data_IF_882845458231
#
_entry.id   IF_882845458231
#
_cell.length_a   1.000
_cell.length_b   1.000
_cell.length_c   1.000
_cell.angle_alpha   90.00
_cell.angle_beta   90.00
_cell.angle_gamma   90.00
#
_symmetry.space_group_name_H-M   'P 1'
#
loop_
_entity.id
_entity.type
_entity.pdbx_description
1 polymer ?
#
# COMPACT_ATOMS: atom_id res chain seq x y z
N UNK A 1 -14.15 17.79 26.66
CA UNK A 1 -14.12 17.08 25.21
C UNK A 1 -12.46 16.86 25.75
N UNK A 2 -12.00 15.41 25.89
CA UNK A 2 -10.79 15.00 25.35
C UNK A 2 -10.24 15.41 23.86
N UNK A 3 -9.43 16.58 23.56
CA UNK A 3 -8.98 16.42 22.19
C UNK A 3 -7.84 15.10 22.12
N UNK A 4 -8.42 14.28 21.70
CA UNK A 4 -7.79 12.94 20.97
C UNK A 4 -6.40 13.45 20.21
N UNK A 5 -5.31 13.29 20.86
CA UNK A 5 -3.97 13.77 20.33
C UNK A 5 -4.12 12.99 18.86
N UNK A 6 -4.00 13.12 17.54
CA UNK A 6 -3.74 12.10 16.95
C UNK A 6 -2.79 10.75 17.15
N UNK A 7 -2.46 9.89 16.49
CA UNK A 7 -1.24 8.80 17.23
C UNK A 7 -0.26 8.94 16.40
N UNK A 8 -0.42 10.00 15.46
CA UNK A 8 1.07 10.26 14.53
C UNK A 8 0.96 11.43 14.30
N UNK A 9 0.87 11.85 15.43
CA UNK A 9 1.09 13.19 15.55
C UNK A 9 -0.06 14.47 14.60
N UNK A 10 0.33 15.85 14.44
CA UNK A 10 -0.89 16.71 13.91
C UNK A 10 -1.29 16.80 13.15
N UNK A 11 0.28 16.85 12.22
CA UNK A 11 0.22 17.10 10.86
C UNK A 11 0.23 15.56 10.02
N UNK A 12 -1.23 16.02 8.98
CA UNK A 12 -1.53 14.48 7.97
C UNK A 12 -0.73 13.97 7.27
N UNK A 13 0.05 14.78 6.81
CA UNK A 13 0.70 15.18 5.74
C UNK A 13 2.29 14.13 6.19
N UNK A 14 2.67 14.01 7.73
CA UNK A 14 3.39 13.16 8.21
C UNK A 14 2.88 11.63 8.34
N UNK A 15 1.83 11.36 8.64
CA UNK A 15 1.09 10.22 8.73
C UNK A 15 0.69 9.18 7.46
N UNK A 16 0.80 10.38 6.60
CA UNK A 16 0.63 9.79 4.75
C UNK A 16 1.91 9.28 4.35
N UNK A 17 2.62 10.03 4.68
CA UNK A 17 4.41 9.57 4.41
C UNK A 17 5.19 8.10 5.13
N UNK A 18 4.40 8.19 6.33
CA UNK A 18 4.84 6.96 7.43
C UNK A 18 3.77 5.93 6.70
N UNK A 19 2.60 5.95 6.22
CA UNK A 19 2.03 5.25 5.48
C UNK A 19 3.10 3.89 4.20
N UNK A 20 3.74 4.94 3.51
CA UNK A 20 4.37 4.62 2.39
C UNK A 20 5.65 4.06 2.44
N UNK A 21 6.35 4.25 4.09
CA UNK A 21 7.72 4.46 4.68
C UNK A 21 8.04 2.78 4.69
N UNK A 22 7.31 1.69 4.44
CA UNK A 22 7.64 0.60 4.58
C UNK A 22 6.64 -0.29 3.46
N UNK A 23 6.10 0.57 2.44
CA UNK A 23 5.60 -0.50 1.30
C UNK A 23 3.75 -0.45 2.25
N UNK A 24 3.86 -2.15 2.08
CA UNK A 24 2.53 -2.56 2.65
C UNK A 24 2.39 -2.49 3.71
N UNK A 25 3.29 -3.02 4.66
CA UNK A 25 3.48 -3.06 5.92
C UNK A 25 2.80 -2.30 6.60
N UNK A 26 3.39 -0.69 6.31
CA UNK A 26 3.13 0.16 7.02
C UNK A 26 2.09 0.94 6.83
N UNK A 27 1.34 1.30 5.67
CA UNK A 27 -0.33 1.16 5.19
C UNK A 27 -0.90 0.26 5.96
N UNK A 28 -0.75 -0.77 6.32
CA UNK A 28 -1.60 -1.42 7.11
C UNK A 28 -1.66 -1.11 8.62
N UNK A 29 -0.57 -0.87 9.05
CA UNK A 29 -0.28 -0.08 10.13
C UNK A 29 -0.66 0.86 10.86
N UNK A 30 -0.88 1.72 9.78
CA UNK A 30 -1.27 3.31 9.73
C UNK A 30 -2.74 2.89 9.69
N UNK A 31 -3.13 2.40 8.87
CA UNK A 31 -5.23 2.32 8.33
C UNK A 31 -5.61 1.36 9.81
N UNK A 32 -4.40 0.29 11.05
CA UNK A 32 -5.10 0.52 11.84
C UNK A 32 -5.06 1.11 13.07
N UNK A 33 -3.88 2.07 13.15
CA UNK A 33 -3.87 3.30 14.28
C UNK A 33 -4.86 4.37 14.04
N UNK A 34 -4.52 4.98 12.80
CA UNK A 34 -5.22 6.04 12.49
C UNK A 34 -6.69 6.05 11.73
N UNK A 35 -7.45 5.84 12.33
CA UNK A 35 -8.85 5.48 11.75
C UNK A 35 -9.54 6.41 11.52
N UNK A 36 -9.48 7.65 12.46
CA UNK A 36 -10.13 8.90 11.94
C UNK A 36 -9.92 9.52 11.36
N UNK A 37 -8.58 10.12 10.34
CA UNK A 37 -8.05 10.68 9.10
C UNK A 37 -8.82 9.91 8.17
N UNK A 38 -9.87 10.21 7.30
CA UNK A 38 -10.03 9.85 6.05
C UNK A 38 -9.10 10.19 4.88
N UNK A 39 -8.18 11.10 4.81
CA UNK A 39 -7.67 11.66 4.14
C UNK A 39 -5.89 10.48 4.10
N UNK A 40 -5.54 10.26 5.54
CA UNK A 40 -4.42 9.12 5.87
C UNK A 40 -4.92 7.49 6.08
N UNK A 41 -6.34 7.16 6.09
CA UNK A 41 -6.76 6.21 5.96
C UNK A 41 -6.42 5.79 4.15
N UNK A 42 -7.12 6.97 3.02
CA UNK A 42 -7.13 6.69 1.45
C UNK A 42 -5.44 6.31 1.73
N UNK A 43 -4.11 7.12 2.04
CA UNK A 43 -2.87 6.94 1.09
C UNK A 43 -2.63 5.46 2.26
N UNK A 44 -3.20 5.01 3.33
CA UNK A 44 -2.75 3.54 3.60
C UNK A 44 -3.45 2.74 3.01
N UNK A 45 -4.38 2.85 2.61
CA UNK A 45 -5.63 2.13 1.88
C UNK A 45 -4.87 1.76 0.22
N UNK A 46 -4.63 2.69 -0.44
CA UNK A 46 -4.00 2.72 -1.67
C UNK A 46 -2.49 1.69 -1.59
N UNK A 47 -1.29 2.18 -0.62
CA UNK A 47 -0.41 1.66 0.08
C UNK A 47 -0.30 0.20 0.08
N UNK A 48 -1.10 -0.20 0.83
CA UNK A 48 -1.84 -1.68 1.04
C UNK A 48 -1.98 -2.14 -0.27
N UNK A 49 -3.09 -1.84 -1.15
CA UNK A 49 -3.40 -2.42 -2.45
C UNK A 49 -2.60 -2.73 -3.22
N UNK A 50 -1.71 -1.17 -3.46
CA UNK A 50 -0.69 -1.57 -4.48
C UNK A 50 0.55 -1.73 -4.44
N UNK A 51 0.99 -1.69 -3.43
CA UNK A 51 2.49 -2.64 -2.59
C UNK A 51 2.15 -3.94 -2.81
N UNK A 52 0.80 -4.73 -1.91
CA UNK A 52 0.93 -5.54 -1.29
C UNK A 52 0.28 -6.68 -3.36
N UNK A 53 0.20 -5.80 -3.78
CA UNK A 53 -0.59 -6.63 -5.24
C UNK A 53 1.01 -6.51 -5.75
N UNK A 54 1.77 -5.76 -6.09
CA UNK A 54 3.28 -5.57 -6.38
C UNK A 54 4.31 -6.77 -5.32
N UNK A 55 4.12 -6.42 -4.36
CA UNK A 55 4.94 -7.93 -3.67
C UNK A 55 4.07 -9.16 -3.40
N UNK A 56 3.05 -9.47 -4.14
CA UNK A 56 2.26 -10.67 -4.05
C UNK A 56 2.70 -11.16 -5.63
N UNK A 57 2.94 -10.44 -6.71
CA UNK A 57 3.37 -10.83 -7.90
C UNK A 57 4.66 -10.98 -7.58
N UNK A 58 5.39 -10.44 -7.22
CA UNK A 58 6.81 -11.04 -6.72
C UNK A 58 7.34 -12.04 -5.93
N UNK A 59 6.38 -12.22 -5.25
CA UNK A 59 6.28 -13.58 -4.27
C UNK A 59 6.40 -14.64 -5.18
N UNK A 60 4.56 -14.39 -5.75
CA UNK A 60 4.47 -15.52 -7.08
C UNK A 60 5.94 -15.87 -7.70
N UNK A 61 6.60 -14.84 -8.36
CA UNK A 61 7.37 -15.23 -9.24
C UNK A 61 8.58 -16.09 -8.67
N UNK A 62 9.05 -16.21 -7.02
CA UNK A 62 9.72 -16.34 -6.35
C UNK A 62 9.65 -17.81 -6.22
N UNK A 63 8.50 -18.07 -5.50
CA UNK A 63 8.14 -19.39 -5.32
C UNK A 63 8.03 -20.29 -6.79
N UNK A 64 7.64 -19.75 -7.49
CA UNK A 64 7.33 -20.18 -9.00
C UNK A 64 9.15 -20.65 -9.72
N UNK A 65 10.03 -19.45 -9.47
CA UNK A 65 10.99 -19.83 -9.66
C UNK A 65 12.08 -20.99 -9.13
N UNK A 66 11.58 -21.16 -8.12
CA UNK A 66 12.07 -22.57 -7.34
C UNK A 66 11.49 -23.52 -7.53
N UNK A 67 10.11 -23.64 -7.86
CA UNK A 67 9.22 -25.19 -8.25
C UNK A 67 9.85 -25.25 -9.80
N UNK A 68 10.33 -24.28 -10.47
CA UNK A 68 10.97 -24.69 -11.82
C UNK A 68 12.13 -24.65 -11.65
N UNK A 69 13.10 -24.90 -10.95
CA UNK A 69 14.30 -25.36 -10.70
C UNK A 69 14.47 -26.55 -11.14
N UNK A 70 13.44 -27.62 -10.70
CA UNK A 70 13.46 -29.01 -10.80
C UNK A 70 13.16 -29.71 -11.98
N UNK A 71 12.51 -28.49 -13.27
CA UNK A 71 12.11 -29.15 -13.67
C UNK A 71 12.77 -28.59 -15.66
N UNK A 72 13.49 -27.15 -15.21
CA UNK A 72 14.08 -26.28 -16.43
C UNK A 72 14.67 -25.34 -15.49
N UNK A 73 16.09 -25.01 -15.44
CA UNK A 73 16.60 -24.02 -15.20
C UNK A 73 16.97 -22.56 -15.94
N UNK A 74 16.22 -22.80 -17.12
CA UNK A 74 16.18 -21.64 -18.02
C UNK A 74 14.47 -20.87 -17.57
N UNK A 75 13.41 -21.72 -17.03
CA UNK A 75 12.20 -21.25 -16.50
C UNK A 75 12.79 -20.72 -15.39
N UNK A 76 13.65 -21.25 -14.03
CA UNK A 76 13.95 -20.75 -13.57
C UNK A 76 14.79 -18.84 -13.60
N UNK A 77 15.54 -19.33 -14.26
CA UNK A 77 16.25 -17.65 -14.51
C UNK A 77 14.82 -16.41 -15.37
N UNK A 78 14.12 -17.26 -16.05
CA UNK A 78 13.26 -16.33 -16.27
C UNK A 78 12.35 -15.80 -15.38
N UNK A 79 12.20 -16.42 -14.28
CA UNK A 79 10.83 -16.44 -13.84
C UNK A 79 11.51 -15.25 -12.54
N UNK A 80 12.80 -15.74 -12.43
CA UNK A 80 13.78 -14.33 -11.44
C UNK A 80 14.10 -13.22 -11.93
N UNK A 81 14.32 -13.27 -13.06
CA UNK A 81 14.49 -11.72 -13.90
C UNK A 81 12.97 -10.87 -13.87
N UNK A 82 12.39 -11.57 -14.06
CA UNK A 82 10.57 -11.23 -13.99
C UNK A 82 10.80 -10.86 -12.77
N UNK A 83 10.88 -11.58 -11.62
CA UNK A 83 10.65 -10.73 -10.19
C UNK A 83 11.76 -9.65 -9.91
N UNK A 84 12.72 -9.90 -10.65
CA UNK A 84 13.61 -8.47 -10.14
C UNK A 84 13.02 -6.84 -11.22
N UNK A 85 12.40 -7.17 -12.28
CA UNK A 85 11.69 -6.21 -12.96
C UNK A 85 10.87 -5.84 -11.92
N UNK A 86 9.71 -6.81 -11.42
CA UNK A 86 8.49 -5.98 -10.81
C UNK A 86 9.17 -5.79 -9.44
N UNK A 87 9.85 -5.80 -8.71
CA UNK A 87 10.87 -5.16 -8.08
C UNK A 87 11.26 -3.51 -7.71
N UNK A 88 11.45 -3.90 -9.56
CA UNK A 88 12.36 -2.71 -9.17
C UNK A 88 11.23 -1.07 -10.13
N UNK A 89 10.11 -2.23 -10.75
CA UNK A 89 9.03 -1.36 -11.12
C UNK A 89 8.50 -0.56 -9.33
N UNK A 90 8.33 -1.57 -8.76
CA UNK A 90 7.62 -1.20 -7.30
C UNK A 90 8.67 -0.82 -6.75
N UNK A 91 9.90 -0.34 -6.79
CA UNK A 91 10.62 0.55 -5.85
C UNK A 91 10.47 2.52 -6.33
N UNK A 92 10.37 2.15 -7.85
CA UNK A 92 10.39 3.60 -8.82
C UNK A 92 8.93 3.76 -8.44
N UNK A 93 7.71 3.22 -8.50
CA UNK A 93 6.58 4.11 -8.34
C UNK A 93 6.32 3.90 -6.55
N UNK A 94 6.89 3.62 -5.60
CA UNK A 94 7.20 3.72 -4.12
C UNK A 94 7.43 5.25 -3.81
N UNK A 95 9.06 5.12 -4.48
CA UNK A 95 9.58 6.54 -4.80
C UNK A 95 8.84 7.62 -5.29
N UNK A 96 8.55 7.36 -6.58
CA UNK A 96 7.71 8.71 -6.77
C UNK A 96 6.21 9.11 -5.85
N UNK A 97 5.58 8.07 -5.26
CA UNK A 97 4.60 8.02 -3.87
C UNK A 97 4.99 9.04 -3.05
N UNK A 98 5.95 8.47 -2.32
CA UNK A 98 6.98 9.42 -1.26
C UNK A 98 6.46 10.35 -1.67
N UNK A 99 7.56 10.74 -2.71
CA UNK A 99 7.91 12.14 -3.21
C UNK A 99 7.21 13.19 -2.95
N UNK A 100 6.19 12.95 -3.96
CA UNK A 100 4.64 13.57 -4.32
C UNK A 100 4.09 13.96 -3.01
N UNK A 101 3.87 13.26 -1.84
CA UNK A 101 3.23 13.11 -0.99
C UNK A 101 4.08 13.94 -0.12
N UNK A 102 5.04 13.61 0.53
CA UNK A 102 6.42 14.27 0.99
C UNK A 102 5.73 16.53 0.26
N UNK A 103 5.66 16.69 -0.96
CA UNK A 103 5.37 17.55 -1.28
C UNK A 103 3.66 18.15 -1.19
N UNK A 104 3.08 17.12 -0.98
CA UNK A 104 1.59 17.50 -0.54
C UNK A 104 0.46 17.63 -1.76
N UNK A 105 1.37 16.44 -2.58
CA UNK A 105 0.19 16.58 -3.69
C UNK A 105 -0.40 15.24 -3.24
N UNK A 106 -1.88 15.00 -3.44
CA UNK A 106 -2.70 14.16 -3.36
C UNK A 106 -2.50 13.01 -4.63
N UNK A 107 -1.92 11.85 -4.50
CA UNK A 107 -1.69 11.28 -5.69
C UNK A 107 -2.82 9.97 -5.92
N UNK A 108 -3.89 9.80 -6.68
CA UNK A 108 -4.21 8.76 -6.91
C UNK A 108 -3.79 8.12 -8.24
N UNK A 109 -3.48 6.88 -7.53
CA UNK A 109 -2.94 5.42 -8.73
C UNK A 109 -4.29 5.40 -9.32
N UNK A 110 -3.56 5.21 -10.59
CA UNK A 110 -4.72 4.91 -11.17
C UNK A 110 -5.14 3.51 -11.28
N UNK A 111 -6.51 3.33 -11.26
CA UNK A 111 -7.51 2.19 -10.51
C UNK A 111 -7.32 1.59 -8.95
N UNK A 112 -6.44 2.13 -8.73
CA UNK A 112 -5.95 1.20 -7.45
C UNK A 112 -6.30 2.60 -6.31
N UNK A 113 -6.84 3.51 -6.57
CA UNK A 113 -7.09 4.74 -5.82
C UNK A 113 -8.86 4.80 -5.81
N UNK A 114 -9.37 4.18 -7.33
CA UNK A 114 -10.54 4.40 -6.94
C UNK A 114 -11.03 3.02 -5.93
N UNK A 115 -10.60 1.71 -5.68
CA UNK A 115 -10.76 0.73 -4.84
C UNK A 115 -10.08 1.21 -3.63
N UNK A 116 -9.39 2.10 -3.70
CA UNK A 116 -8.93 2.45 -1.87
C UNK A 116 -10.05 3.30 -1.36
N UNK A 117 -10.63 4.12 -2.39
CA UNK A 117 -11.95 5.60 -2.16
C UNK A 117 -12.92 4.45 -1.81
N UNK A 118 -13.53 3.24 -2.86
CA UNK A 118 -14.36 2.54 -2.34
C UNK A 118 -14.16 1.73 -0.98
N UNK A 119 -13.28 0.95 -0.48
CA UNK A 119 -13.16 0.49 0.43
C UNK A 119 -12.97 1.10 1.52
N UNK A 120 -12.62 2.25 1.66
CA UNK A 120 -12.07 3.73 2.74
C UNK A 120 -13.71 3.97 3.27
N UNK A 121 -14.57 4.22 2.35
CA UNK A 121 -15.82 4.86 2.37
C UNK A 121 -16.58 3.35 3.02
N UNK A 122 -16.89 2.40 2.40
CA UNK A 122 -17.53 1.46 2.47
C UNK A 122 -17.52 1.42 4.27
N UNK A 123 -16.34 1.94 4.83
CA UNK A 123 -15.96 0.96 5.98
C UNK A 123 -16.94 2.23 6.92
N UNK A 124 -17.21 2.44 6.34
CA UNK A 124 -17.53 4.23 7.07
C UNK A 124 -19.81 3.64 7.17
N UNK A 125 -20.17 3.04 6.02
CA UNK A 125 -21.49 2.80 6.26
C UNK A 125 -21.62 1.97 6.91
N UNK A 126 -20.61 0.87 7.10
CA UNK A 126 -20.99 0.18 8.14
C UNK A 126 -21.06 0.13 9.48
N UNK A 127 -20.10 1.14 9.99
CA UNK A 127 -20.26 1.77 10.73
C UNK A 127 -21.50 2.24 11.74
N UNK A 128 -22.08 3.18 10.72
CA UNK A 128 -23.46 3.55 10.37
C UNK A 128 -24.47 2.85 11.06
N UNK A 129 -24.73 1.64 9.98
CA UNK A 129 -25.22 0.83 10.38
C UNK A 129 -25.38 -0.42 11.65
N UNK A 130 -24.33 -0.38 11.77
CA UNK A 130 -24.17 -0.71 13.62
C UNK A 130 -24.38 0.42 14.61
N UNK A 131 -24.52 1.71 14.85
CA UNK A 131 -24.59 3.02 15.22
C UNK A 131 -26.23 2.87 15.48
N UNK A 132 -26.62 2.75 14.45
CA UNK A 132 -28.00 2.91 14.76
C UNK A 132 -28.84 1.96 15.39
#
# INVERSE_FOLDING_TARGET
MSEQTPALGANPRVASVIAYSAWWATGALVWLIDRDRPAVRFHAMQSMIAFGAIFGVWAMCWVGSFLALVGSSDLFFLLQELAQIVLAAGVIIWAICIIQVARGIDIRLPWVGDVAARLASGSDAVKEEFSA
#
